data_IF_495512749480
#
_entry.id   IF_495512749480
#
_cell.length_a   1.000
_cell.length_b   1.000
_cell.length_c   1.000
_cell.angle_alpha   90.00
_cell.angle_beta   90.00
_cell.angle_gamma   90.00
#
_symmetry.space_group_name_H-M   'P 1'
#
loop_
_entity.id
_entity.type
_entity.pdbx_description
1 polymer ?
#
# COMPACT_ATOMS: atom_id res chain seq x y z
N UNK A 1 7.64 -3.96 14.63
CA UNK A 1 5.88 -3.41 13.92
C UNK A 1 5.77 -3.36 12.73
N UNK A 2 5.18 -4.10 11.97
CA UNK A 2 5.12 -3.56 10.48
C UNK A 2 4.40 -2.67 10.45
N UNK A 3 4.38 -1.74 9.91
CA UNK A 3 3.36 -0.95 8.96
C UNK A 3 2.77 -0.61 7.72
N UNK A 4 1.48 -0.63 7.35
CA UNK A 4 1.04 -0.45 5.86
C UNK A 4 0.86 1.04 5.60
N UNK A 5 1.97 1.56 4.71
CA UNK A 5 2.67 3.12 4.10
C UNK A 5 1.51 3.59 2.97
N UNK A 6 0.51 2.60 2.97
CA UNK A 6 -0.02 2.71 1.04
C UNK A 6 -0.43 4.17 0.84
N UNK A 7 -1.21 4.60 1.91
CA UNK A 7 -1.56 6.31 1.97
C UNK A 7 -0.69 7.47 1.61
N UNK A 8 0.52 7.51 2.50
CA UNK A 8 1.53 7.69 2.06
C UNK A 8 2.14 8.07 0.52
N UNK A 9 2.33 6.51 0.40
CA UNK A 9 3.18 6.23 -0.81
C UNK A 9 2.28 6.59 -2.08
N UNK A 10 0.96 6.36 -1.82
CA UNK A 10 -0.01 7.25 -2.72
C UNK A 10 -0.13 8.81 -3.19
N UNK A 11 0.01 9.40 -1.70
CA UNK A 11 -0.07 10.76 -1.49
C UNK A 11 1.13 11.60 -2.54
N UNK A 12 2.26 10.63 -2.02
CA UNK A 12 3.75 10.77 -2.88
C UNK A 12 3.60 10.71 -4.28
N UNK A 13 2.88 10.22 -4.79
CA UNK A 13 2.58 10.45 -6.35
C UNK A 13 1.56 10.64 -6.79
N UNK A 14 0.37 12.02 -6.39
CA UNK A 14 -0.64 12.51 -6.03
C UNK A 14 -1.95 11.74 -6.31
N UNK A 15 -1.89 10.71 -5.57
CA UNK A 15 -3.25 9.80 -5.85
C UNK A 15 -3.35 9.92 -4.33
N UNK A 16 -5.07 10.55 -4.39
CA UNK A 16 -5.88 11.08 -3.24
C UNK A 16 -7.05 10.37 -2.90
N UNK A 17 -7.53 9.29 -3.94
CA UNK A 17 -8.51 8.64 -3.57
C UNK A 17 -8.36 7.28 -4.10
N UNK A 18 -10.12 6.60 -3.78
CA UNK A 18 -9.57 4.74 -4.05
C UNK A 18 -9.85 4.90 -5.51
N UNK A 19 -10.45 5.65 -6.05
CA UNK A 19 -11.33 5.82 -7.57
C UNK A 19 -9.99 5.27 -8.55
N UNK A 20 -9.26 7.08 -7.67
CA UNK A 20 -8.07 7.09 -8.86
C UNK A 20 -7.03 5.97 -8.49
N UNK A 21 -6.67 5.50 -7.24
CA UNK A 21 -5.68 4.22 -6.88
C UNK A 21 -6.11 2.76 -7.92
N UNK A 22 -7.50 2.82 -8.13
CA UNK A 22 -8.25 1.52 -8.51
C UNK A 22 -7.96 2.05 -10.24
N UNK A 23 -8.56 3.43 -10.82
CA UNK A 23 -7.47 3.68 -12.05
C UNK A 23 -6.30 3.26 -12.51
N UNK A 24 -5.25 3.65 -11.61
CA UNK A 24 -4.30 3.53 -11.91
C UNK A 24 -3.44 2.20 -11.58
N UNK A 25 -4.24 1.28 -11.19
CA UNK A 25 -3.97 -0.29 -10.54
C UNK A 25 -4.29 -1.35 -12.38
N UNK A 26 -5.46 -0.59 -12.72
CA UNK A 26 -6.16 -1.23 -14.19
C UNK A 26 -5.21 -0.61 -14.69
N UNK A 27 -4.95 0.60 -15.28
CA UNK A 27 -4.13 1.48 -16.15
C UNK A 27 -3.10 1.41 -16.44
N UNK A 28 -2.11 0.79 -15.27
CA UNK A 28 -0.45 0.17 -15.41
C UNK A 28 -0.20 -1.09 -15.30
N UNK A 29 -0.72 -1.74 -14.29
CA UNK A 29 -1.06 -2.92 -13.96
C UNK A 29 -1.50 -3.65 -14.68
N UNK A 30 -2.47 -3.64 -15.33
CA UNK A 30 -3.85 -4.41 -15.63
C UNK A 30 -4.47 -5.14 -14.92
N UNK A 31 -4.69 -4.19 -13.62
CA UNK A 31 -5.29 -4.90 -12.53
C UNK A 31 -6.15 -4.72 -11.75
N UNK A 32 -7.69 -5.19 -11.91
CA UNK A 32 -8.75 -4.68 -11.23
C UNK A 32 -8.93 -5.28 -9.58
N UNK A 33 -9.06 -3.89 -8.39
CA UNK A 33 -9.69 -4.24 -7.68
C UNK A 33 -11.13 -3.79 -7.24
N UNK A 34 -11.91 -4.61 -6.65
CA UNK A 34 -13.32 -4.43 -6.45
C UNK A 34 -13.19 -2.86 -5.11
N UNK A 35 -13.98 -2.04 -5.17
CA UNK A 35 -14.52 -0.40 -4.20
C UNK A 35 -14.40 -1.02 -2.62
N UNK A 36 -14.52 -1.95 -2.33
CA UNK A 36 -14.71 -2.71 -1.47
C UNK A 36 -13.05 -3.12 -0.92
N UNK A 37 -12.84 -3.71 -1.75
CA UNK A 37 -11.02 -4.07 -1.39
C UNK A 37 -9.99 -3.04 -1.71
N UNK A 38 -9.94 -2.02 -2.59
CA UNK A 38 -9.47 -0.72 -2.33
C UNK A 38 -9.77 0.34 -1.22
N UNK A 39 -11.38 0.21 -0.49
CA UNK A 39 -11.31 0.90 1.01
C UNK A 39 -10.89 0.00 2.11
N UNK A 40 -10.69 -1.18 1.62
CA UNK A 40 -10.18 -2.09 2.73
C UNK A 40 -8.21 -1.94 2.98
N UNK A 41 -8.17 -2.00 1.89
CA UNK A 41 -6.26 -1.31 1.85
C UNK A 41 -6.26 0.21 2.12
N UNK A 42 -7.15 1.43 2.29
CA UNK A 42 -6.83 2.99 2.60
C UNK A 42 -7.27 2.72 3.93
N UNK A 43 -7.85 1.97 4.40
CA UNK A 43 -8.23 1.53 5.77
C UNK A 43 -7.50 1.73 6.98
N UNK A 44 -6.72 0.02 6.84
CA UNK A 44 -5.90 -0.19 7.89
C UNK A 44 -5.38 -1.77 6.73
N UNK A 45 -3.74 -2.18 7.89
CA UNK A 45 -3.28 -3.11 7.45
C UNK A 45 -4.11 -4.27 7.02
N UNK A 46 -3.83 -4.87 5.95
CA UNK A 46 -4.24 -5.93 5.62
C UNK A 46 -3.69 -7.15 6.20
N UNK A 47 -4.68 -8.35 6.67
CA UNK A 47 -4.13 -9.53 7.41
C UNK A 47 -3.45 -10.34 6.65
N UNK A 48 -4.06 -10.46 5.30
CA UNK A 48 -3.40 -11.18 4.10
C UNK A 48 -3.41 -10.32 3.19
N UNK A 49 -2.33 -10.70 2.41
CA UNK A 49 -2.33 -10.05 0.92
C UNK A 49 -1.47 -10.96 -0.44
N UNK A 50 -2.07 -10.87 -1.68
CA UNK A 50 -1.75 -11.88 -2.82
C UNK A 50 -0.33 -10.96 -3.48
N UNK A 51 0.10 -11.83 -3.57
CA UNK A 51 1.67 -11.51 -4.40
C UNK A 51 1.52 -10.77 -5.36
N UNK A 52 0.56 -10.63 -6.45
CA UNK A 52 0.14 -10.78 -7.28
C UNK A 52 -0.65 -8.71 -7.27
N UNK A 53 -1.13 -8.88 -6.31
CA UNK A 53 -1.91 -7.25 -5.68
C UNK A 53 -0.92 -6.80 -4.96
N UNK A 54 0.21 -7.31 -4.15
CA UNK A 54 1.35 -6.33 -4.19
C UNK A 54 2.04 -5.81 -5.52
N UNK A 55 2.30 -6.92 -6.19
CA UNK A 55 3.03 -6.33 -7.48
C UNK A 55 2.78 -5.47 -8.01
N UNK A 56 0.84 -5.81 -8.26
CA UNK A 56 0.60 -4.87 -9.10
C UNK A 56 0.39 -3.14 -8.09
N UNK A 57 0.16 -3.05 -6.97
CA UNK A 57 0.40 -2.04 -6.31
C UNK A 57 1.64 -1.45 -6.86
N UNK A 58 2.95 -2.36 -6.48
CA UNK A 58 4.30 -1.63 -6.83
C UNK A 58 4.39 -1.19 -8.13
N UNK A 59 3.60 -1.84 -8.99
CA UNK A 59 3.76 -1.29 -10.77
C UNK A 59 2.74 -0.30 -10.43
N UNK A 60 1.84 0.40 -10.30
CA UNK A 60 0.93 0.98 -10.55
C UNK A 60 1.43 2.20 -9.68
N UNK A 61 1.97 2.18 -8.39
CA UNK A 61 2.35 3.13 -7.64
C UNK A 61 4.08 3.65 -8.68
N UNK A 62 4.84 2.80 -8.91
CA UNK A 62 6.26 2.82 -9.22
C UNK A 62 7.15 2.85 -7.83
N UNK A 63 6.46 1.68 -7.07
CA UNK A 63 7.18 1.47 -5.73
C UNK A 63 7.67 0.48 -6.01
N UNK A 64 8.90 0.35 -4.74
CA UNK A 64 8.78 -1.34 -3.95
C UNK A 64 8.22 -1.57 -3.26
N UNK A 65 8.18 -3.28 -2.54
CA UNK A 65 7.60 -3.64 -1.94
C UNK A 65 7.87 -2.67 -0.08
N UNK A 66 9.48 -2.63 -0.20
CA UNK A 66 9.46 -1.74 1.74
C UNK A 66 8.57 -1.08 1.60
N UNK A 67 8.73 0.15 0.75
CA UNK A 67 7.86 0.85 0.60
C UNK A 67 6.53 1.14 1.30
N UNK A 68 5.85 -0.14 0.92
CA UNK A 68 4.69 -0.17 1.51
C UNK A 68 4.46 -0.79 2.39
N UNK A 69 5.74 -1.55 2.88
CA UNK A 69 5.72 -2.29 4.19
C UNK A 69 7.47 -1.93 5.18
N UNK A 70 6.86 -1.37 5.90
CA UNK A 70 7.48 -0.58 6.77
C UNK A 70 7.76 -1.42 8.11
N UNK A 71 8.63 -1.74 8.27
CA UNK A 71 9.32 -2.39 9.48
C UNK A 71 10.28 -1.58 10.59
N UNK A 72 9.10 -0.90 11.59
CA UNK A 72 10.28 -0.34 12.87
C UNK A 72 10.22 -1.19 13.85
N UNK A 73 11.12 -1.14 14.67
CA UNK A 73 11.90 -2.03 15.38
C UNK A 73 11.51 -1.45 16.72
N UNK A 74 10.75 -1.77 17.82
CA UNK A 74 10.39 -1.48 19.52
C UNK A 74 11.42 -0.80 19.78
N UNK A 75 11.25 0.64 19.94
CA UNK A 75 12.33 1.44 20.48
C UNK A 75 13.31 0.86 21.75
N UNK A 76 14.46 -0.03 22.19
CA UNK A 76 14.62 -0.13 23.19
C UNK A 76 14.67 1.28 23.88
N UNK A 77 14.41 0.88 25.54
CA UNK A 77 14.40 1.91 26.44
C UNK A 77 15.69 1.86 26.75
N UNK A 78 16.58 2.40 26.32
CA UNK A 78 17.58 2.71 27.60
C UNK A 78 17.70 2.70 28.81
N UNK A 79 18.18 1.66 29.59
CA UNK A 79 17.61 1.96 30.98
C UNK A 79 18.55 3.13 31.65
N UNK A 80 17.98 3.31 32.62
CA UNK A 80 18.06 4.25 33.53
C UNK A 80 18.94 3.58 34.75
#
# INVERSE_FOLDING_TARGET
MLEWMLRQVMAQRGIWSGAELARVLEERAGYRLSAPSVSALLNGQPKQMKADTLDALCTALDCTPSELWVHTPPRRSKGA
#
